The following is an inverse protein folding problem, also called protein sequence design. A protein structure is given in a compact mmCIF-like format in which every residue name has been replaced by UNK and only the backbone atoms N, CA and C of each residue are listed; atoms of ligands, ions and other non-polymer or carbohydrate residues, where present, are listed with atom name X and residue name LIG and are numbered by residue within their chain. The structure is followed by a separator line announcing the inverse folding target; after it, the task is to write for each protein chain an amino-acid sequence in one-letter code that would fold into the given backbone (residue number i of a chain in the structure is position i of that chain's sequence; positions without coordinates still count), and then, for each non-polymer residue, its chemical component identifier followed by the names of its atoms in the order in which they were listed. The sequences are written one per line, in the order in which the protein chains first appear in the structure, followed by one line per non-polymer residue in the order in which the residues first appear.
data_IF_445381571263
#
_entry.id   IF_445381571263
#
_cell.length_a   1.000
_cell.length_b   1.000
_cell.length_c   1.000
_cell.angle_alpha   90.00
_cell.angle_beta   90.00
_cell.angle_gamma   90.00
#
_symmetry.space_group_name_H-M   'P 1'
#
loop_
_entity.id
_entity.type
_entity.pdbx_description
1 polymer ?
#
# COMPACT_ATOMS: atom_id res chain seq x y z
N UNK A 1 -17.43 -0.30 18.26
CA UNK A 1 -17.51 -0.43 16.84
C UNK A 1 -16.20 -0.84 16.32
N UNK A 2 -15.87 -1.40 15.24
CA UNK A 2 -14.82 -1.50 14.41
C UNK A 2 -15.01 -0.98 13.00
N UNK A 3 -14.16 -0.01 13.11
CA UNK A 3 -14.45 0.53 11.22
C UNK A 3 -13.32 -0.28 10.81
N UNK A 4 -13.75 -0.51 9.63
CA UNK A 4 -12.76 -1.29 8.42
C UNK A 4 -12.41 -0.16 7.71
N UNK A 5 -11.24 0.21 7.22
CA UNK A 5 -10.53 1.06 6.49
C UNK A 5 -10.62 0.38 4.92
N UNK A 6 -11.33 0.77 3.94
CA UNK A 6 -11.12 0.00 2.48
C UNK A 6 -11.54 1.26 1.54
N UNK A 7 -10.01 0.79 0.42
CA UNK A 7 -9.90 2.00 -0.67
C UNK A 7 -11.72 2.05 -0.86
N UNK A 8 -11.50 2.76 -2.17
CA UNK A 8 -12.56 2.67 -3.24
C UNK A 8 -12.03 1.68 -4.55
N UNK A 9 -13.14 0.79 -4.79
CA UNK A 9 -12.97 -0.44 -5.41
C UNK A 9 -12.66 -0.21 -7.05
N UNK A 10 -12.76 1.00 -7.29
CA UNK A 10 -12.47 1.55 -8.95
C UNK A 10 -11.45 2.37 -8.80
N UNK A 11 -10.77 2.78 -7.83
CA UNK A 11 -9.25 2.81 -7.84
C UNK A 11 -8.62 2.24 -7.68
N UNK A 12 -8.69 1.46 -6.72
CA UNK A 12 -7.81 0.11 -6.12
C UNK A 12 -8.07 -0.82 -7.86
N UNK A 13 -9.15 -0.88 -8.12
CA UNK A 13 -9.54 -1.81 -10.00
C UNK A 13 -8.27 -1.00 -10.90
N UNK A 14 -8.11 0.26 -10.71
CA UNK A 14 -7.21 1.49 -11.70
C UNK A 14 -5.91 0.87 -11.24
N UNK A 15 -5.23 0.83 -10.10
CA UNK A 15 -3.98 0.82 -9.95
C UNK A 15 -3.70 -1.26 -10.11
N UNK A 16 -4.42 -1.79 -10.00
CA UNK A 16 -4.23 -3.24 -10.34
C UNK A 16 -4.23 -3.39 -12.11
N UNK A 17 -5.05 -3.08 -12.66
CA UNK A 17 -4.93 -2.69 -14.27
C UNK A 17 -3.46 -1.85 -14.96
N UNK A 18 -3.29 -0.80 -14.31
CA UNK A 18 -2.06 -0.04 -15.10
C UNK A 18 -0.92 -0.67 -14.35
N UNK A 19 -0.84 -1.48 -13.27
CA UNK A 19 0.07 -2.69 -12.87
C UNK A 19 0.63 -3.30 -14.18
N UNK A 20 -0.63 -3.95 -14.34
CA UNK A 20 -0.47 -4.84 -15.24
C UNK A 20 -0.40 -4.33 -16.60
N UNK A 21 -0.85 -3.53 -16.98
CA UNK A 21 -0.75 -2.36 -18.44
C UNK A 21 0.61 -1.77 -18.50
N UNK A 22 1.61 -1.74 -16.88
CA UNK A 22 2.82 -1.28 -17.53
C UNK A 22 3.63 -2.59 -17.18
N UNK A 23 3.55 -3.17 -17.26
CA UNK A 23 4.61 -4.69 -16.63
C UNK A 23 5.20 -4.42 -15.23
N UNK A 24 4.57 -3.58 -14.19
CA UNK A 24 5.44 -2.97 -13.01
C UNK A 24 4.46 -4.26 -11.69
N UNK A 25 5.06 -5.41 -11.42
CA UNK A 25 4.35 -6.41 -10.99
C UNK A 25 3.81 -5.42 -9.27
N UNK A 26 2.87 -5.71 -9.10
CA UNK A 26 2.46 -4.84 -7.57
C UNK A 26 1.74 -6.49 -6.61
N UNK A 27 1.83 -6.37 -5.56
CA UNK A 27 1.20 -7.46 -4.47
C UNK A 27 0.17 -6.80 -4.23
N UNK A 28 -1.39 -7.38 -4.52
CA UNK A 28 -2.31 -6.58 -3.57
C UNK A 28 -3.11 -7.62 -2.47
N UNK A 29 -3.41 -7.04 -1.57
CA UNK A 29 -3.64 -7.73 -0.36
C UNK A 29 -3.69 -6.60 0.98
N UNK A 30 -4.22 -7.59 2.30
CA UNK A 30 -4.99 -6.70 3.39
C UNK A 30 -3.82 -6.23 4.14
N UNK A 31 -3.56 -4.47 4.62
CA UNK A 31 -2.88 -3.74 4.61
C UNK A 31 -2.85 -3.76 6.51
N UNK A 32 -2.52 -3.27 7.04
CA UNK A 32 -2.56 -2.60 8.58
C UNK A 32 -1.97 -1.69 8.44
N UNK A 33 -2.67 -0.81 9.14
CA UNK A 33 -2.05 0.57 9.60
C UNK A 33 -1.90 1.01 11.24
N UNK A 34 -1.20 1.59 11.56
CA UNK A 34 -0.67 1.18 13.09
C UNK A 34 -0.37 2.83 13.36
N UNK A 35 -0.77 3.14 14.91
CA UNK A 35 -0.54 4.36 15.47
C UNK A 35 1.02 4.40 16.11
N UNK A 36 1.60 3.39 16.11
CA UNK A 36 2.90 3.00 17.12
C UNK A 36 3.89 2.49 15.86
N UNK A 37 4.70 3.16 15.93
CA UNK A 37 6.34 2.64 14.86
C UNK A 37 6.90 1.83 16.54
N UNK A 38 6.85 2.09 17.40
CA UNK A 38 7.75 1.41 18.42
C UNK A 38 6.62 0.90 19.12
N UNK A 39 6.52 -0.61 19.21
CA UNK A 39 5.54 -1.62 20.46
C UNK A 39 6.25 -1.57 21.20
N UNK A 40 5.68 -1.38 22.71
CA UNK A 40 6.07 -1.29 23.87
C UNK A 40 6.62 -2.67 24.59
N UNK A 41 6.15 -3.75 23.33
CA UNK A 41 7.00 -5.27 23.82
C UNK A 41 7.42 -5.75 22.60
N UNK A 42 8.77 -6.02 23.07
CA UNK A 42 9.61 -6.83 22.17
C UNK A 42 9.42 -8.31 21.67
N UNK A 43 8.30 -8.38 21.75
CA UNK A 43 8.18 -9.48 21.08
C UNK A 43 7.60 -10.19 19.69
N UNK A 44 8.06 -11.17 18.57
CA UNK A 44 7.81 -11.19 17.37
C UNK A 44 6.52 -11.70 17.19
N UNK A 45 5.49 -12.12 17.88
CA UNK A 45 4.48 -12.43 18.28
C UNK A 45 3.58 -11.89 17.64
N UNK A 46 3.32 -10.55 17.37
CA UNK A 46 2.40 -9.67 16.26
C UNK A 46 3.21 -10.01 15.04
N UNK A 47 3.87 -10.21 14.57
CA UNK A 47 4.65 -9.77 12.99
C UNK A 47 4.42 -11.84 12.75
N UNK A 48 4.53 -12.54 13.38
CA UNK A 48 4.11 -13.50 13.17
C UNK A 48 2.21 -14.05 13.19
N UNK A 49 1.60 -13.17 13.97
CA UNK A 49 0.03 -13.82 13.41
C UNK A 49 0.00 -12.85 12.25
N UNK A 50 0.40 -11.41 12.13
CA UNK A 50 0.36 -10.50 10.99
C UNK A 50 0.26 -11.08 9.79
N UNK A 51 1.55 -12.07 9.55
CA UNK A 51 1.77 -12.91 8.55
C UNK A 51 1.08 -14.13 8.15
N UNK A 52 0.49 -14.96 9.65
CA UNK A 52 -0.16 -16.05 9.41
C UNK A 52 -1.74 -15.01 9.09
N UNK A 53 -2.27 -13.93 9.28
CA UNK A 53 -2.94 -13.52 8.54
C UNK A 53 -3.04 -12.74 7.22
N UNK A 54 -2.11 -13.21 6.81
CA UNK A 54 -2.12 -13.22 5.27
C UNK A 54 -1.89 -11.32 4.93
N UNK A 55 -1.19 -10.34 6.26
CA UNK A 55 -1.03 -9.26 6.18
C UNK A 55 0.50 -8.83 4.80
N UNK A 56 0.05 -8.24 4.02
CA UNK A 56 1.03 -7.96 2.80
C UNK A 56 1.91 -6.43 2.97
N UNK A 57 1.35 -5.43 3.87
CA UNK A 57 1.74 -4.26 4.16
C UNK A 57 1.48 -3.76 6.04
N UNK A 58 2.38 -3.20 5.84
CA UNK A 58 2.26 -2.55 7.42
C UNK A 58 2.55 -1.26 7.09
N UNK A 59 1.63 0.13 7.69
CA UNK A 59 2.23 1.38 7.41
C UNK A 59 1.35 2.16 8.41
N UNK A 60 0.94 3.25 8.41
CA UNK A 60 0.47 4.51 9.20
C UNK A 60 -0.20 5.21 8.79
N UNK A 61 -1.13 5.27 8.03
CA UNK A 61 -1.66 6.30 6.93
C UNK A 61 -2.75 6.31 6.40
N UNK A 62 -3.10 4.99 5.68
CA UNK A 62 -4.28 4.67 4.85
C UNK A 62 -5.96 4.50 5.97
N UNK A 63 -5.58 4.09 6.69
CA UNK A 63 -6.56 4.42 7.71
C UNK A 63 -7.74 5.36 7.57
N UNK A 64 -6.78 6.34 8.22
CA UNK A 64 -7.23 8.11 8.17
C UNK A 64 -7.40 8.59 6.74
N UNK A 65 -6.62 8.23 5.81
CA UNK A 65 -6.82 8.30 4.28
C UNK A 65 -8.22 7.98 4.11
N UNK A 66 -8.29 6.55 3.86
CA UNK A 66 -9.56 5.92 3.56
C UNK A 66 -10.99 6.54 4.38
N UNK A 67 -11.15 6.43 5.55
CA UNK A 67 -12.14 7.32 6.48
C UNK A 67 -12.52 8.13 6.26
N UNK A 68 -11.48 8.72 6.22
CA UNK A 68 -11.56 10.58 5.58
C UNK A 68 -12.26 11.18 4.30
N UNK A 69 -11.81 9.99 3.50
CA UNK A 69 -12.07 9.96 1.88
C UNK A 69 -13.51 9.45 1.89
N UNK A 70 -13.96 8.69 2.63
CA UNK A 70 -15.16 8.03 2.52
C UNK A 70 -16.20 9.25 3.32
N UNK A 71 -15.88 9.71 4.39
CA UNK A 71 -17.00 11.05 5.18
C UNK A 71 -17.01 12.02 3.89
N UNK A 72 -16.22 12.17 3.17
CA UNK A 72 -16.04 13.35 2.20
C UNK A 72 -16.56 13.41 0.78
N UNK A 73 -16.89 11.84 0.34
CA UNK A 73 -17.07 11.22 -0.60
C UNK A 73 -15.82 11.46 -1.80
N UNK A 74 -15.33 10.96 -1.55
CA UNK A 74 -13.84 11.04 -2.28
C UNK A 74 -13.00 9.66 -2.35
N UNK A 75 -12.73 9.68 -3.73
CA UNK A 75 -12.22 8.15 -3.92
C UNK A 75 -11.21 8.23 -3.76
N UNK A 76 -10.16 6.89 -2.89
CA UNK A 76 -9.04 6.52 -2.46
C UNK A 76 -8.81 5.21 -2.27
N UNK A 77 -7.53 5.43 -2.22
CA UNK A 77 -6.60 4.50 -2.66
C UNK A 77 -5.16 4.31 -2.10
N UNK A 78 -4.60 3.61 -2.35
CA UNK A 78 -2.95 3.53 -1.62
C UNK A 78 -2.24 2.24 -2.44
N UNK A 79 -0.97 2.81 -2.76
CA UNK A 79 0.21 1.95 -3.10
C UNK A 79 1.03 2.51 -2.25
N UNK A 80 1.74 1.38 -1.95
CA UNK A 80 3.54 1.94 -1.39
C UNK A 80 4.26 1.05 -1.88
N UNK A 81 5.80 2.00 -1.99
CA UNK A 81 6.91 1.48 -2.12
C UNK A 81 7.60 0.53 -0.79
N UNK A 82 7.87 -1.06 -0.47
CA UNK A 82 7.88 -1.50 0.49
C UNK A 82 9.65 -1.03 0.89
N UNK A 83 10.26 -0.46 1.85
CA UNK A 83 11.38 0.05 2.32
C UNK A 83 12.17 -1.64 2.84
N UNK A 84 11.32 -1.91 2.32
CA UNK A 84 12.00 -4.08 2.73
C UNK A 84 13.23 -4.81 3.66
N UNK A 85 12.98 -5.31 4.45
CA UNK A 85 13.87 -5.95 5.57
C UNK A 85 14.17 -7.05 4.92
N UNK A 86 14.23 -7.40 3.26
CA UNK A 86 15.44 -8.84 3.25
C UNK A 86 16.61 -8.42 4.26
N UNK A 87 16.58 -9.42 4.96
CA UNK A 87 18.28 -9.23 5.87
C UNK A 87 19.29 -9.51 4.75
N UNK A 88 18.91 -10.13 3.68
CA UNK A 88 19.87 -10.70 2.76
C UNK A 88 20.40 -9.65 1.32
N UNK A 89 19.67 -8.88 1.71
CA UNK A 89 20.44 -7.82 1.19
C UNK A 89 21.11 -6.55 1.33
N UNK A 90 22.39 -6.47 0.62
CA UNK A 90 23.43 -5.32 1.06
C UNK A 90 22.30 -4.12 1.03
N UNK A 91 22.92 -2.84 2.35
CA UNK A 91 22.69 -2.14 2.57
C UNK A 91 22.61 -1.05 1.60
N UNK A 92 23.57 -0.85 0.51
CA UNK A 92 24.05 -0.04 -0.92
C UNK A 92 22.70 -0.40 -1.54
N UNK A 93 22.11 -1.76 -1.95
CA UNK A 93 21.25 -2.44 -2.69
C UNK A 93 19.73 -2.09 -2.25
N UNK A 94 19.93 -1.94 -0.98
CA UNK A 94 18.46 -1.27 -0.32
C UNK A 94 17.89 0.04 -0.97
N UNK A 95 18.75 1.30 -0.51
CA UNK A 95 18.78 2.38 -1.07
C UNK A 95 18.07 2.61 -2.99
N UNK A 96 18.57 1.38 -3.18
CA UNK A 96 18.49 1.57 -5.02
C UNK A 96 16.92 0.43 -5.17
N UNK A 97 16.91 -0.28 -4.36
CA UNK A 97 15.38 -1.09 -4.73
C UNK A 97 14.65 -0.13 -4.04
N UNK A 98 14.76 0.50 -3.06
CA UNK A 98 13.70 1.06 -2.46
C UNK A 98 12.94 2.70 -3.11
N UNK A 99 14.36 3.35 -4.21
CA UNK A 99 13.98 4.15 -5.08
C UNK A 99 13.60 3.66 -6.41
N UNK A 100 13.97 2.10 -6.53
CA UNK A 100 13.29 1.90 -7.70
C UNK A 100 11.62 1.53 -7.51
N UNK A 101 11.30 1.14 -6.69
CA UNK A 101 9.83 0.76 -5.67
C UNK A 101 9.24 1.91 -5.68
N UNK A 102 9.49 3.17 -4.94
CA UNK A 102 9.05 4.47 -4.90
C UNK A 102 8.72 5.01 -6.34
N UNK A 103 9.47 4.79 -7.43
CA UNK A 103 9.19 5.64 -9.01
C UNK A 103 8.24 4.23 -9.58
N UNK A 104 8.28 3.28 -9.22
CA UNK A 104 7.25 2.26 -9.69
C UNK A 104 5.80 2.83 -8.77
N UNK A 105 5.65 3.00 -7.82
CA UNK A 105 4.60 3.04 -7.34
C UNK A 105 3.73 4.39 -7.85
N UNK A 106 4.77 5.35 -8.04
CA UNK A 106 4.48 6.95 -8.41
C UNK A 106 3.93 6.50 -10.38
N UNK A 107 4.32 5.80 -10.55
CA UNK A 107 4.26 5.47 -12.67
C UNK A 107 2.81 4.59 -12.80
N UNK A 108 2.38 3.74 -11.46
CA UNK A 108 1.17 3.01 -11.34
C UNK A 108 0.34 3.96 -11.13
N UNK A 109 0.17 4.66 -10.04
CA UNK A 109 -0.68 5.90 -9.54
C UNK A 109 -1.16 7.10 -10.51
N UNK A 110 -0.33 7.40 -11.39
CA UNK A 110 -0.17 8.38 -12.63
C UNK A 110 -1.14 7.36 -13.49
N UNK A 111 -0.91 6.40 -13.42
CA UNK A 111 -1.63 5.77 -14.61
C UNK A 111 -2.85 5.38 -14.29
N UNK A 112 -3.23 4.84 -13.17
CA UNK A 112 -4.59 4.77 -12.71
C UNK A 112 -5.34 5.89 -12.63
N UNK A 113 -4.50 6.60 -12.34
CA UNK A 113 -5.07 8.26 -12.07
C UNK A 113 -5.82 8.60 -13.29
N UNK A 114 -4.90 8.56 -14.40
CA UNK A 114 -5.16 8.97 -15.88
C UNK A 114 -6.84 8.16 -16.42
N UNK A 115 -6.89 7.05 -15.91
CA UNK A 115 -7.43 6.02 -16.44
C UNK A 115 -8.77 6.25 -16.24
N UNK A 116 -8.70 6.42 -14.77
CA UNK A 116 -9.96 7.20 -13.49
C UNK A 116 -10.41 8.31 -14.16
N UNK A 117 -9.93 9.39 -14.50
CA UNK A 117 -10.22 10.34 -15.29
C UNK A 117 -10.63 10.45 -16.81
N UNK A 118 -10.30 9.09 -17.85
CA UNK A 118 -10.83 9.15 -19.02
C UNK A 118 -12.02 8.72 -18.78
N UNK A 119 -12.38 7.39 -17.51
CA UNK A 119 -13.51 6.88 -17.78
C UNK A 119 -14.78 7.77 -17.10
N UNK A 120 -14.39 8.94 -16.47
CA UNK A 120 -15.28 9.89 -15.62
C UNK A 120 -16.30 11.10 -17.07
N UNK A 121 -15.41 10.77 -17.96
CA UNK A 121 -16.11 11.04 -19.60
C UNK A 121 -17.69 10.81 -19.89
#
# INVERSE_FOLDING_TARGET
MLFRSVPTFSVLRALVEASEELGIPATVGVGVAGDAFYAPRADNSRGELLKQAGVVSVEMESDTLFIAGQYRGWRTGAIYASDGTNKATKPEDKEADYRRGEQNAIKIALQAMWKIAQGDK
#
